data_IF_159517803129
#
_entry.id   IF_159517803129
#
_cell.length_a   1.000
_cell.length_b   1.000
_cell.length_c   1.000
_cell.angle_alpha   90.00
_cell.angle_beta   90.00
_cell.angle_gamma   90.00
#
_symmetry.space_group_name_H-M   'P 1'
#
loop_
_entity.id
_entity.type
_entity.pdbx_description
1 polymer ?
#
# COMPACT_ATOMS: atom_id res chain seq x y z
N UNK A 1 42.84 30.83 -4.56
CA UNK A 1 42.44 30.56 -6.28
C UNK A 1 41.02 31.63 -6.71
N UNK A 2 41.50 32.04 -7.96
CA UNK A 2 40.46 32.38 -8.46
C UNK A 2 39.40 31.51 -8.82
N UNK A 3 38.01 31.83 -9.32
CA UNK A 3 36.94 30.95 -9.18
C UNK A 3 36.83 30.50 -10.83
N UNK A 4 36.96 29.09 -10.95
CA UNK A 4 36.74 28.64 -12.29
C UNK A 4 35.51 28.93 -12.51
N UNK A 5 35.45 29.66 -13.99
CA UNK A 5 34.67 30.21 -14.77
C UNK A 5 33.48 28.91 -15.21
N UNK A 6 32.22 29.59 -14.33
CA UNK A 6 30.92 28.57 -14.58
C UNK A 6 30.47 28.69 -16.18
N UNK A 7 31.32 29.11 -16.83
CA UNK A 7 30.68 28.62 -18.54
C UNK A 7 31.93 28.01 -19.16
N UNK A 8 32.74 27.49 -18.18
CA UNK A 8 34.21 26.91 -18.91
C UNK A 8 33.79 25.33 -18.53
N UNK A 9 33.59 25.53 -16.91
CA UNK A 9 33.19 24.06 -16.29
C UNK A 9 31.83 23.82 -17.19
N UNK A 10 30.67 24.54 -16.99
CA UNK A 10 29.58 23.74 -18.02
C UNK A 10 30.46 23.25 -19.31
N UNK A 11 31.59 23.80 -20.22
CA UNK A 11 31.67 23.33 -21.61
C UNK A 11 32.76 22.16 -21.06
N UNK A 12 33.24 22.09 -20.13
CA UNK A 12 34.04 20.54 -19.63
C UNK A 12 32.86 19.82 -19.13
N UNK A 13 31.90 19.75 -18.94
CA UNK A 13 31.32 18.82 -18.45
C UNK A 13 30.65 18.38 -19.51
N UNK A 14 29.82 19.12 -20.45
CA UNK A 14 29.53 18.86 -21.85
C UNK A 14 30.31 18.20 -22.71
N UNK A 15 31.65 18.45 -22.60
CA UNK A 15 32.81 18.11 -23.47
C UNK A 15 32.94 16.62 -22.90
N UNK A 16 32.80 16.35 -21.63
CA UNK A 16 33.02 14.80 -21.10
C UNK A 16 32.04 13.89 -21.79
N UNK A 17 30.98 14.63 -21.15
CA UNK A 17 29.42 13.95 -21.66
C UNK A 17 29.63 13.01 -23.12
N UNK A 18 30.21 14.42 -24.18
CA UNK A 18 30.20 13.82 -25.70
C UNK A 18 31.34 12.67 -25.77
N UNK A 19 32.16 12.90 -24.41
CA UNK A 19 33.62 11.79 -25.10
C UNK A 19 33.07 10.31 -24.32
N UNK A 20 31.96 10.78 -23.63
CA UNK A 20 31.63 9.10 -23.27
C UNK A 20 31.99 9.03 -21.55
N UNK A 21 32.86 10.19 -20.93
CA UNK A 21 33.75 9.76 -19.77
C UNK A 21 32.71 10.02 -18.80
N UNK A 22 31.67 9.61 -18.56
CA UNK A 22 30.60 9.87 -17.57
C UNK A 22 30.88 10.12 -16.18
N UNK A 23 31.33 9.39 -15.50
CA UNK A 23 31.99 9.96 -14.01
C UNK A 23 32.57 11.28 -14.19
N UNK A 24 33.67 11.52 -15.20
CA UNK A 24 33.77 12.64 -15.28
C UNK A 24 33.03 13.84 -15.32
N UNK A 25 32.20 13.93 -16.07
CA UNK A 25 30.76 14.45 -16.51
C UNK A 25 29.88 14.94 -15.42
N UNK A 26 29.35 13.62 -14.86
CA UNK A 26 28.74 13.67 -13.51
C UNK A 26 29.11 14.51 -12.30
N UNK A 27 30.14 14.62 -11.97
CA UNK A 27 30.91 15.43 -11.23
C UNK A 27 31.16 16.99 -11.52
N UNK A 28 31.46 16.83 -12.47
CA UNK A 28 31.68 18.44 -13.34
C UNK A 28 30.20 19.03 -13.41
N UNK A 29 29.35 18.48 -14.19
CA UNK A 29 27.88 19.23 -14.35
C UNK A 29 27.16 18.87 -12.27
N UNK A 30 27.52 18.23 -11.72
CA UNK A 30 26.79 18.15 -10.33
C UNK A 30 27.27 19.92 -9.75
N UNK A 31 28.61 20.21 -9.84
CA UNK A 31 29.16 21.24 -9.70
C UNK A 31 28.80 22.80 -10.14
N UNK A 32 28.60 22.39 -11.65
CA UNK A 32 27.77 23.46 -12.17
C UNK A 32 26.43 23.57 -11.24
N UNK A 33 25.94 22.50 -11.63
CA UNK A 33 24.21 23.04 -10.60
C UNK A 33 24.92 23.19 -9.21
N UNK A 34 25.60 22.69 -8.45
CA UNK A 34 26.24 23.44 -6.91
C UNK A 34 26.30 24.60 -6.92
N UNK A 35 26.63 25.13 -8.28
CA UNK A 35 27.00 26.80 -8.19
C UNK A 35 25.78 27.72 -8.95
N UNK A 36 25.02 27.10 -10.14
CA UNK A 36 23.78 27.34 -10.45
C UNK A 36 22.61 26.93 -10.35
N UNK A 37 21.76 26.40 -9.69
CA UNK A 37 20.47 25.69 -9.74
C UNK A 37 19.63 25.92 -10.86
N UNK A 38 19.81 27.09 -11.46
CA UNK A 38 19.03 27.69 -12.45
C UNK A 38 19.56 27.08 -14.02
N UNK A 39 21.04 26.04 -14.13
CA UNK A 39 21.66 25.88 -15.26
C UNK A 39 20.89 24.78 -15.72
N UNK A 40 19.88 25.11 -16.86
CA UNK A 40 18.86 24.17 -18.08
C UNK A 40 20.03 23.17 -18.63
N UNK A 41 20.98 23.32 -19.11
CA UNK A 41 22.01 22.81 -20.04
C UNK A 41 22.83 21.83 -18.94
N UNK A 42 23.12 22.10 -17.56
CA UNK A 42 23.64 21.22 -16.81
C UNK A 42 22.44 20.18 -16.27
N UNK A 43 21.60 20.33 -15.85
CA UNK A 43 20.12 19.75 -15.75
C UNK A 43 19.88 18.35 -16.89
N UNK A 44 20.01 19.26 -18.14
CA UNK A 44 20.17 17.98 -19.59
C UNK A 44 21.03 17.21 -19.74
N UNK A 45 22.35 17.82 -19.60
CA UNK A 45 23.19 17.26 -19.95
C UNK A 45 23.95 15.25 -18.77
N UNK A 46 23.03 16.73 -17.50
CA UNK A 46 23.05 15.44 -16.54
C UNK A 46 22.28 13.85 -16.82
N UNK A 47 21.02 14.38 -16.82
CA UNK A 47 20.23 13.47 -17.38
C UNK A 47 20.59 12.50 -18.72
N UNK A 48 21.60 12.76 -19.02
CA UNK A 48 22.14 11.83 -20.38
C UNK A 48 23.50 11.06 -20.05
N UNK A 49 23.71 11.49 -18.80
CA UNK A 49 25.64 11.04 -17.89
C UNK A 49 24.69 9.88 -16.97
N UNK A 50 23.73 9.99 -16.27
CA UNK A 50 23.01 9.30 -15.18
C UNK A 50 22.61 7.75 -15.58
N UNK A 51 23.23 6.27 -14.88
CA UNK A 51 22.37 5.48 -14.91
C UNK A 51 21.29 5.04 -15.12
N UNK A 52 20.77 5.62 -13.41
CA UNK A 52 19.75 5.50 -12.90
C UNK A 52 18.41 5.83 -13.42
N UNK A 53 17.25 5.37 -13.58
CA UNK A 53 16.40 5.80 -14.74
C UNK A 53 15.69 6.79 -13.41
N UNK A 54 15.30 7.32 -12.22
CA UNK A 54 15.01 7.77 -11.40
C UNK A 54 15.43 9.03 -11.35
N UNK A 55 16.86 8.93 -11.06
CA UNK A 55 17.92 10.24 -10.70
C UNK A 55 17.84 11.11 -12.63
N UNK A 56 17.94 10.29 -13.46
CA UNK A 56 17.26 10.91 -14.73
C UNK A 56 16.12 11.73 -14.78
N UNK A 57 14.80 11.27 -14.08
CA UNK A 57 13.41 11.73 -14.56
C UNK A 57 13.74 12.73 -13.35
N UNK A 58 14.10 12.93 -12.08
CA UNK A 58 14.17 14.05 -11.65
C UNK A 58 15.04 15.36 -12.18
N UNK A 59 16.03 14.62 -13.09
CA UNK A 59 17.11 15.86 -13.52
C UNK A 59 16.14 16.54 -14.84
N UNK A 60 15.45 16.05 -15.38
CA UNK A 60 14.07 16.28 -16.78
C UNK A 60 13.21 17.45 -15.89
N UNK A 61 12.62 16.87 -14.77
CA UNK A 61 11.54 17.69 -14.24
C UNK A 61 11.85 18.88 -13.61
N UNK A 62 13.58 18.61 -13.12
CA UNK A 62 14.00 20.28 -12.86
C UNK A 62 13.74 20.95 -13.85
N UNK A 63 14.62 20.62 -15.21
CA UNK A 63 14.32 21.14 -16.24
C UNK A 63 13.13 22.01 -16.45
N UNK A 64 11.97 21.11 -16.54
CA UNK A 64 10.82 21.40 -16.67
C UNK A 64 9.90 22.70 -15.83
N UNK A 65 10.61 22.75 -14.56
CA UNK A 65 10.30 23.63 -13.89
C UNK A 65 11.08 24.87 -14.49
N UNK A 66 12.19 25.10 -14.77
CA UNK A 66 12.97 26.09 -15.23
C UNK A 66 12.70 26.61 -16.22
N UNK A 67 12.20 25.35 -17.24
CA UNK A 67 12.03 26.01 -18.64
C UNK A 67 10.36 24.67 -19.28
N UNK A 68 9.09 24.82 -18.93
CA UNK A 68 7.92 24.47 -19.14
C UNK A 68 7.84 23.88 -20.53
N UNK A 69 8.18 24.74 -21.82
CA UNK A 69 8.13 24.35 -22.88
C UNK A 69 10.02 23.73 -23.65
N UNK A 70 10.43 22.99 -22.49
CA UNK A 70 11.63 22.15 -22.88
C UNK A 70 11.31 20.75 -23.57
N UNK A 71 11.24 21.12 -25.06
CA UNK A 71 10.85 19.67 -25.92
C UNK A 71 12.10 18.65 -25.47
N UNK A 72 13.23 18.67 -24.88
CA UNK A 72 14.18 17.54 -25.11
C UNK A 72 13.45 17.80 -23.83
N UNK A 73 13.84 17.54 -22.57
CA UNK A 73 13.38 17.35 -21.43
C UNK A 73 11.44 16.81 -21.49
N UNK A 74 10.58 17.06 -21.83
CA UNK A 74 9.32 16.73 -22.36
C UNK A 74 9.31 15.40 -23.10
N UNK A 75 10.42 15.40 -23.99
CA UNK A 75 10.87 13.90 -24.64
C UNK A 75 11.72 12.80 -24.16
N UNK A 76 12.21 13.60 -22.95
CA UNK A 76 13.12 12.66 -22.17
C UNK A 76 12.32 11.87 -21.13
N UNK A 77 11.05 11.95 -20.38
CA UNK A 77 10.42 12.04 -19.66
C UNK A 77 9.36 10.40 -20.44
N UNK A 78 9.11 11.12 -21.62
CA UNK A 78 7.92 10.20 -22.24
C UNK A 78 8.92 8.92 -22.54
N UNK A 79 10.06 8.85 -23.26
CA UNK A 79 10.79 7.70 -23.37
C UNK A 79 11.08 6.64 -21.86
N UNK A 80 11.59 7.18 -20.66
CA UNK A 80 11.31 6.79 -19.56
C UNK A 80 10.01 5.86 -18.96
N UNK A 81 9.03 7.01 -19.49
CA UNK A 81 7.47 6.47 -19.23
C UNK A 81 6.96 4.65 -20.21
N UNK A 82 7.54 5.33 -21.47
CA UNK A 82 7.57 4.48 -22.38
C UNK A 82 8.07 3.14 -21.60
N UNK A 83 9.49 2.71 -21.67
CA UNK A 83 10.12 1.77 -20.80
C UNK A 83 9.93 1.01 -20.09
N UNK A 84 9.16 1.70 -18.88
CA UNK A 84 8.55 1.22 -17.72
C UNK A 84 7.35 0.41 -18.19
N UNK A 85 6.67 0.65 -19.39
CA UNK A 85 5.71 0.34 -19.45
C UNK A 85 5.94 -1.65 -20.02
N UNK A 86 7.12 -1.57 -20.93
CA UNK A 86 7.25 -2.89 -21.70
C UNK A 86 7.97 -3.29 -20.67
N UNK A 87 8.92 -3.03 -19.50
CA UNK A 87 9.10 -3.73 -18.37
C UNK A 87 8.17 -4.81 -17.53
N UNK A 88 7.13 -3.83 -17.38
CA UNK A 88 5.54 -4.26 -17.04
C UNK A 88 4.65 -4.91 -18.18
N UNK A 89 5.12 -5.71 -19.03
CA UNK A 89 4.18 -6.63 -19.73
C UNK A 89 4.62 -7.78 -19.48
N UNK A 90 3.65 -9.09 -18.48
CA UNK A 90 3.69 -9.95 -18.40
C UNK A 90 4.24 -11.16 -19.52
N UNK A 91 5.22 -11.91 -19.64
CA UNK A 91 5.39 -12.48 -20.54
C UNK A 91 4.79 -13.65 -20.63
N UNK A 92 3.75 -13.37 -22.21
CA UNK A 92 3.00 -14.42 -22.83
C UNK A 92 3.36 -15.26 -23.19
N UNK A 93 4.08 -16.43 -22.30
CA UNK A 93 4.81 -18.09 -22.72
C UNK A 93 4.17 -18.31 -23.94
N UNK A 94 4.42 -18.42 -24.89
CA UNK A 94 4.32 -20.27 -25.53
C UNK A 94 5.25 -19.56 -27.10
N UNK A 95 6.19 -20.58 -26.86
CA UNK A 95 6.62 -21.31 -28.10
C UNK A 95 8.12 -22.52 -28.50
N UNK A 96 7.75 -23.24 -27.58
CA UNK A 96 8.13 -24.34 -28.28
C UNK A 96 9.87 -24.89 -28.07
N UNK A 97 10.09 -25.89 -27.84
CA UNK A 97 11.53 -26.56 -28.01
C UNK A 97 12.25 -26.94 -29.21
N UNK A 98 13.45 -27.14 -29.33
CA UNK A 98 14.34 -27.98 -30.03
C UNK A 98 15.42 -28.06 -29.55
N UNK A 99 16.09 -29.17 -29.63
CA UNK A 99 17.08 -29.10 -28.92
C UNK A 99 18.70 -28.96 -29.33
N UNK A 100 19.42 -29.11 -28.47
CA UNK A 100 20.96 -28.64 -28.96
C UNK A 100 22.01 -29.19 -30.56
N UNK A 101 23.01 -28.71 -30.80
CA UNK A 101 24.19 -28.95 -31.55
C UNK A 101 25.25 -28.21 -31.10
N UNK A 102 26.21 -29.43 -30.83
CA UNK A 102 27.70 -29.03 -30.57
C UNK A 102 28.35 -28.70 -31.14
N UNK A 103 29.64 -27.68 -30.69
CA UNK A 103 31.22 -27.05 -31.16
C UNK A 103 31.67 -26.49 -30.54
N UNK A 104 32.44 -26.99 -29.41
CA UNK A 104 33.95 -26.50 -29.10
C UNK A 104 35.04 -27.39 -29.80
N UNK A 105 35.91 -27.21 -29.36
CA UNK A 105 37.11 -26.34 -28.34
C UNK A 105 37.66 -25.36 -29.01
N UNK A 106 39.03 -24.44 -28.16
CA UNK A 106 40.45 -24.26 -28.51
C UNK A 106 40.98 -23.97 -27.30
N UNK A 107 41.55 -24.82 -26.46
CA UNK A 107 43.09 -24.78 -25.52
C UNK A 107 43.67 -26.22 -25.98
N UNK A 108 44.86 -26.13 -25.43
CA UNK A 108 45.47 -25.78 -24.11
C UNK A 108 47.80 -25.20 -24.48
N UNK A 109 48.09 -26.02 -24.35
CA UNK A 109 48.53 -26.01 -23.14
C UNK A 109 50.09 -25.37 -21.89
N UNK A 110 50.36 -25.34 -21.22
CA UNK A 110 51.29 -26.26 -20.55
C UNK A 110 51.30 -25.97 -18.70
N UNK A 111 51.08 -26.71 -17.83
CA UNK A 111 51.22 -27.79 -17.00
C UNK A 111 52.74 -27.91 -16.43
N UNK A 112 52.77 -28.99 -15.41
CA UNK A 112 52.84 -28.74 -13.75
C UNK A 112 53.84 -29.00 -13.05
N UNK A 113 53.62 -28.59 -11.67
CA UNK A 113 54.05 -30.24 -11.03
C UNK A 113 53.78 -29.91 -9.02
N UNK A 114 53.42 -30.77 -8.59
CA UNK A 114 53.20 -31.13 -7.18
C UNK A 114 54.70 -31.60 -6.52
N UNK A 115 54.46 -32.32 -5.67
CA UNK A 115 54.25 -32.54 -4.22
C UNK A 115 54.98 -32.47 -2.56
N UNK A 116 53.55 -31.40 -1.87
CA UNK A 116 54.11 -32.43 -0.60
C UNK A 116 55.35 -32.57 0.31
N UNK A 117 55.08 -32.03 1.75
CA UNK A 117 55.68 -32.83 3.29
C UNK A 117 56.60 -32.26 3.76
N UNK A 118 56.54 -32.64 5.41
CA UNK A 118 57.70 -32.56 6.29
C UNK A 118 58.65 -31.47 6.56
N UNK A 119 59.04 -30.91 7.67
CA UNK A 119 58.63 -30.96 8.99
C UNK A 119 59.45 -30.39 10.11
N UNK A 120 58.88 -30.38 10.89
CA UNK A 120 59.48 -30.49 12.34
C UNK A 120 60.35 -29.58 12.87
N UNK A 121 60.74 -28.98 14.41
CA UNK A 121 60.95 -28.34 15.52
C UNK A 121 61.78 -26.77 15.36
N UNK A 122 62.13 -26.23 16.24
CA UNK A 122 61.96 -25.81 17.59
C UNK A 122 62.29 -24.79 18.21
N UNK A 123 61.21 -24.31 19.35
CA UNK A 123 61.76 -23.95 20.77
C UNK A 123 62.80 -23.00 20.37
N UNK A 124 63.00 -21.22 21.22
CA UNK A 124 63.45 -20.99 21.89
C UNK A 124 62.97 -19.49 22.74
N UNK A 125 62.91 -19.68 24.21
CA UNK A 125 62.92 -18.48 24.91
C UNK A 125 63.33 -18.46 25.81
N UNK A 126 63.42 -17.14 26.07
CA UNK A 126 63.66 -16.66 28.07
C UNK A 126 63.43 -15.61 28.10
N UNK A 127 62.41 -15.62 29.23
CA UNK A 127 62.12 -14.51 30.51
C UNK A 127 61.82 -13.19 30.16
N UNK A 128 60.42 -13.02 31.47
CA UNK A 128 60.31 -11.80 31.79
C UNK A 128 60.88 -11.60 33.29
N UNK A 129 61.19 -10.15 33.68
CA UNK A 129 60.83 -9.53 35.10
C UNK A 129 60.56 -8.18 35.04
N UNK A 130 60.00 -7.22 35.72
CA UNK A 130 58.85 -6.76 36.61
C UNK A 130 58.95 -5.25 36.22
N UNK A 131 57.71 -4.68 36.44
CA UNK A 131 57.14 -3.36 36.82
C UNK A 131 56.75 -3.02 38.20
N UNK A 132 57.41 -1.65 38.54
CA UNK A 132 56.73 -0.89 39.71
C UNK A 132 55.64 0.04 39.17
N UNK A 133 55.57 1.19 40.22
CA UNK A 133 53.87 1.43 40.39
C UNK A 133 53.14 3.14 40.03
N UNK A 134 52.03 3.18 39.98
CA UNK A 134 51.14 4.11 39.81
C UNK A 134 50.69 4.44 41.06
N UNK A 135 50.71 6.35 40.99
CA UNK A 135 50.01 6.87 41.78
C UNK A 135 48.89 7.76 41.39
N UNK A 136 47.66 8.43 42.42
CA UNK A 136 46.45 8.19 42.01
C UNK A 136 46.22 9.91 41.66
N UNK A 137 44.75 10.21 41.59
CA UNK A 137 44.05 11.20 40.72
C UNK A 137 43.50 12.80 41.61
N UNK A 138 43.94 14.18 40.95
CA UNK A 138 43.15 15.05 41.22
C UNK A 138 42.25 15.62 39.76
N UNK A 139 40.82 16.38 39.85
CA UNK A 139 39.94 16.68 39.25
C UNK A 139 40.00 18.46 40.01
N UNK A 140 38.66 19.17 39.54
CA UNK A 140 38.31 19.90 37.64
C UNK A 140 38.45 20.97 37.34
N UNK A 141 37.89 21.40 36.15
CA UNK A 141 37.34 22.51 35.48
C UNK A 141 38.23 23.40 35.11
N UNK A 142 37.22 24.58 34.07
CA UNK A 142 36.43 24.57 33.74
C UNK A 142 36.26 24.88 31.58
N UNK A 143 35.32 24.69 31.01
CA UNK A 143 34.87 26.00 30.25
C UNK A 143 35.62 26.54 29.06
N UNK A 144 35.34 26.31 28.15
CA UNK A 144 34.98 27.35 26.75
C UNK A 144 34.84 26.63 25.29
N UNK A 145 33.30 27.13 25.20
CA UNK A 145 32.60 27.33 23.79
C UNK A 145 32.92 28.10 22.71
N UNK A 146 33.37 27.12 21.49
CA UNK A 146 33.77 28.38 20.46
C UNK A 146 33.51 27.57 18.96
N UNK A 147 32.85 27.61 18.40
CA UNK A 147 32.71 27.30 16.95
C UNK A 147 33.79 26.18 16.16
N UNK A 148 32.93 25.72 15.35
CA UNK A 148 33.38 25.14 14.07
C UNK A 148 33.18 23.75 14.10
N UNK A 149 33.04 22.65 12.73
CA UNK A 149 33.06 21.21 12.15
C UNK A 149 34.21 20.97 12.44
N UNK A 150 34.15 20.00 13.05
CA UNK A 150 34.92 18.29 12.60
C UNK A 150 34.83 17.32 13.55
N UNK A 151 35.74 16.31 13.20
CA UNK A 151 37.30 16.21 11.90
C UNK A 151 37.09 14.57 11.09
N UNK A 152 36.79 14.86 9.71
CA UNK A 152 37.25 14.11 9.06
C UNK A 152 38.79 13.62 8.38
N UNK A 153 39.41 14.65 8.64
CA UNK A 153 41.06 14.37 9.16
C UNK A 153 41.59 15.31 9.85
N UNK A 154 41.64 17.06 9.49
CA UNK A 154 42.21 17.34 10.36
C UNK A 154 41.63 18.77 10.98
N UNK A 155 41.38 18.53 11.90
CA UNK A 155 41.30 19.44 13.55
C UNK A 155 39.92 20.16 13.80
N UNK A 156 39.85 19.95 14.89
CA UNK A 156 38.22 20.52 16.23
C UNK A 156 37.39 20.29 15.86
N UNK A 157 35.79 19.94 16.62
CA UNK A 157 35.44 19.32 17.17
C UNK A 157 34.07 18.89 17.42
N UNK A 158 33.93 17.32 17.49
CA UNK A 158 32.96 16.67 17.81
C UNK A 158 32.83 16.07 19.39
N UNK A 159 32.16 16.29 20.36
CA UNK A 159 31.81 16.48 21.60
C UNK A 159 30.38 16.84 22.47
N UNK A 160 29.62 16.09 22.67
CA UNK A 160 29.68 14.43 23.54
C UNK A 160 28.32 14.07 23.79
N UNK A 161 27.70 13.26 22.39
CA UNK A 161 26.32 12.52 23.25
C UNK A 161 26.06 11.54 21.78
N UNK A 162 26.68 10.32 21.57
CA UNK A 162 26.63 9.11 21.10
C UNK A 162 25.12 9.44 20.39
N UNK A 163 25.39 9.00 19.31
CA UNK A 163 23.74 8.90 18.19
C UNK A 163 23.38 7.47 18.37
N UNK A 164 22.91 6.98 19.50
CA UNK A 164 22.37 5.51 19.54
C UNK A 164 21.14 5.03 18.52
N UNK A 165 21.52 4.04 17.77
CA UNK A 165 20.45 3.51 16.77
C UNK A 165 19.32 3.02 17.59
N UNK A 166 18.21 4.09 17.76
CA UNK A 166 17.14 4.02 17.82
C UNK A 166 16.46 2.24 18.42
N UNK A 167 16.63 1.74 17.29
CA UNK A 167 16.30 0.03 17.57
C UNK A 167 17.12 -1.00 18.17
N UNK A 168 18.66 -0.59 17.91
CA UNK A 168 19.33 -1.84 18.48
C UNK A 168 20.19 -1.19 19.46
N UNK A 169 20.20 0.25 19.53
CA UNK A 169 21.24 0.69 20.29
C UNK A 169 22.97 0.42 20.38
N UNK A 170 22.96 0.67 18.59
CA UNK A 170 24.50 0.26 18.37
C UNK A 170 24.95 1.88 18.55
N UNK A 171 25.87 2.44 19.10
CA UNK A 171 26.37 3.48 18.62
C UNK A 171 26.61 4.22 17.28
N UNK A 172 25.97 5.13 16.48
CA UNK A 172 26.20 5.44 14.88
C UNK A 172 27.23 5.81 14.67
N UNK A 173 28.28 5.99 15.61
CA UNK A 173 29.88 6.69 15.53
C UNK A 173 30.88 5.53 15.73
N UNK A 174 32.03 5.26 14.83
CA UNK A 174 33.27 4.62 15.15
C UNK A 174 34.12 5.51 14.92
N UNK A 175 35.16 4.68 15.67
CA UNK A 175 36.60 5.07 16.11
C UNK A 175 37.31 5.19 14.78
N UNK A 176 37.93 6.18 14.18
CA UNK A 176 38.89 6.76 13.39
C UNK A 176 40.11 5.78 13.35
N UNK A 177 40.73 4.70 12.45
CA UNK A 177 41.52 3.66 13.47
C UNK A 177 42.90 4.32 12.63
N UNK A 178 43.25 5.48 11.85
CA UNK A 178 43.91 6.14 12.45
C UNK A 178 44.49 7.15 13.25
N UNK A 179 43.22 7.89 14.17
CA UNK A 179 43.73 8.87 15.38
C UNK A 179 42.65 8.27 16.53
N UNK A 180 41.73 7.36 16.70
CA UNK A 180 41.09 7.22 17.49
C UNK A 180 39.51 8.17 17.98
N UNK A 181 39.59 8.80 16.70
CA UNK A 181 38.47 10.15 17.14
C UNK A 181 37.12 9.76 16.78
N UNK A 182 35.77 9.81 17.59
CA UNK A 182 34.61 9.37 16.85
C UNK A 182 33.97 10.10 16.05
N UNK A 183 33.46 9.55 15.23
CA UNK A 183 33.27 9.99 13.65
C UNK A 183 32.08 9.42 13.27
N UNK A 184 30.48 10.21 13.07
CA UNK A 184 29.20 9.88 12.43
C UNK A 184 29.75 8.82 11.68
N UNK A 185 28.56 7.73 11.08
CA UNK A 185 28.54 6.47 9.73
C UNK A 185 27.08 7.21 9.26
N UNK A 186 28.22 7.62 8.14
CA UNK A 186 27.62 8.46 6.78
C UNK A 186 26.63 7.44 5.77
N UNK A 187 25.88 6.41 6.45
CA UNK A 187 24.82 5.21 5.69
C UNK A 187 23.63 5.67 5.98
N UNK A 188 22.53 5.46 4.77
CA UNK A 188 21.55 5.47 5.04
C UNK A 188 20.56 4.25 5.99
N UNK A 189 21.37 3.67 6.13
CA UNK A 189 20.84 2.61 7.43
C UNK A 189 21.79 2.31 8.23
N UNK A 190 20.90 1.51 9.41
CA UNK A 190 22.06 0.90 10.73
C UNK A 190 22.82 -0.17 10.13
N UNK A 191 24.15 0.09 10.37
CA UNK A 191 25.03 -1.56 9.67
C UNK A 191 24.71 -2.46 10.53
N UNK A 192 23.62 -2.48 11.95
CA UNK A 192 23.53 -3.57 12.73
C UNK A 192 22.20 -4.25 12.46
N UNK A 193 21.21 -3.69 11.87
CA UNK A 193 19.42 -3.89 12.12
C UNK A 193 18.88 -3.09 10.64
N UNK A 194 19.57 -2.67 9.73
CA UNK A 194 19.16 -2.22 8.31
C UNK A 194 18.05 -0.93 8.55
N UNK A 195 17.61 -0.41 9.61
CA UNK A 195 16.72 0.21 9.69
C UNK A 195 17.20 1.67 9.26
N UNK A 196 16.44 2.38 8.49
CA UNK A 196 16.56 3.67 7.45
C UNK A 196 17.21 4.42 8.27
N UNK A 197 17.90 5.51 8.10
CA UNK A 197 18.33 6.30 9.17
C UNK A 197 18.58 7.77 7.99
N UNK A 198 17.99 9.27 8.58
CA UNK A 198 17.31 10.26 7.91
C UNK A 198 18.89 10.95 7.55
N UNK A 199 18.81 11.76 6.54
CA UNK A 199 19.91 12.93 6.04
C UNK A 199 20.39 13.66 7.21
N UNK A 200 21.30 13.72 7.77
CA UNK A 200 22.13 14.08 8.60
C UNK A 200 22.52 15.48 8.71
N UNK A 201 22.86 15.47 7.15
CA UNK A 201 23.56 16.88 6.23
C UNK A 201 22.38 17.75 6.56
N UNK A 202 21.16 17.88 6.94
CA UNK A 202 19.92 18.40 7.20
C UNK A 202 19.19 18.58 8.34
N UNK A 203 19.42 18.99 9.63
CA UNK A 203 19.26 18.68 10.79
C UNK A 203 17.89 18.28 11.02
N UNK A 204 17.23 19.35 10.37
CA UNK A 204 15.28 19.24 10.32
C UNK A 204 15.00 17.69 10.07
N UNK A 205 15.65 17.44 8.87
CA UNK A 205 15.20 16.26 8.33
C UNK A 205 15.52 15.39 8.30
N UNK A 206 16.89 15.34 9.60
CA UNK A 206 17.51 13.70 10.04
C UNK A 206 16.38 13.85 11.26
N UNK A 207 15.66 14.75 11.87
CA UNK A 207 14.73 14.84 12.57
C UNK A 207 13.36 14.43 12.77
N UNK A 208 12.89 14.69 11.83
CA UNK A 208 11.65 14.83 10.52
C UNK A 208 11.57 13.25 10.22
N UNK A 209 12.49 12.51 9.45
CA UNK A 209 12.79 10.73 9.44
C UNK A 209 13.19 10.34 10.43
N UNK A 210 13.76 10.91 11.62
CA UNK A 210 14.05 9.75 13.01
C UNK A 210 12.40 10.23 13.96
N UNK A 211 11.35 10.94 13.45
CA UNK A 211 10.10 11.34 13.98
C UNK A 211 9.16 10.51 13.11
N UNK A 212 9.25 10.09 12.03
CA UNK A 212 8.28 9.17 11.27
C UNK A 212 8.81 7.64 11.88
N UNK A 213 10.24 7.45 12.19
CA UNK A 213 10.50 6.13 12.34
C UNK A 213 10.24 6.17 13.68
N UNK A 214 10.41 6.73 14.49
CA UNK A 214 9.38 6.63 16.09
C UNK A 214 7.79 6.26 15.95
N UNK A 215 7.34 6.99 15.21
CA UNK A 215 5.66 7.20 15.08
C UNK A 215 5.56 5.36 14.25
N UNK A 216 6.41 4.87 13.69
CA UNK A 216 5.84 3.64 12.82
C UNK A 216 6.52 2.17 13.90
N UNK A 217 7.07 3.18 14.67
CA UNK A 217 7.55 1.64 15.41
C UNK A 217 7.03 1.87 17.23
N UNK A 218 5.61 2.67 17.37
CA UNK A 218 5.39 3.19 18.49
C UNK A 218 5.69 3.83 19.28
N UNK A 219 7.00 4.35 19.15
CA UNK A 219 8.22 5.44 20.32
C UNK A 219 7.58 6.56 20.66
N UNK A 220 5.97 6.74 21.37
CA UNK A 220 5.63 8.43 21.69
C UNK A 220 6.58 9.65 22.43
N UNK A 221 7.16 8.70 23.21
CA UNK A 221 7.92 9.64 24.00
C UNK A 221 9.01 10.17 23.21
N UNK A 222 9.89 9.54 22.43
CA UNK A 222 10.95 9.73 21.58
C UNK A 222 10.61 10.42 19.91
N UNK A 223 9.43 9.70 19.45
CA UNK A 223 8.77 10.94 18.42
C UNK A 223 8.21 12.34 19.15
N UNK A 224 7.84 12.67 20.22
CA UNK A 224 7.37 13.77 20.88
C UNK A 224 9.23 14.73 21.02
N UNK A 225 10.18 13.85 21.38
CA UNK A 225 11.21 14.66 21.65
C UNK A 225 11.82 15.31 20.32
N UNK A 226 11.70 14.28 19.16
CA UNK A 226 12.16 14.39 17.65
C UNK A 226 11.51 15.68 16.96
N UNK A 227 10.22 16.21 17.49
CA UNK A 227 8.86 16.98 16.97
C UNK A 227 9.71 18.47 18.20
N UNK A 228 10.19 18.14 19.19
CA UNK A 228 10.70 18.91 20.04
C UNK A 228 11.87 19.82 19.79
N UNK A 229 12.89 18.73 19.17
CA UNK A 229 14.28 19.06 18.41
C UNK A 229 13.76 20.12 17.18
N UNK A 230 12.68 19.72 16.46
CA UNK A 230 12.50 20.31 15.23
C UNK A 230 12.03 21.74 15.99
N UNK A 231 11.18 22.18 16.66
CA UNK A 231 10.72 23.59 17.21
C UNK A 231 11.49 24.39 17.82
N UNK A 232 12.70 23.84 18.35
CA UNK A 232 13.94 24.64 18.45
C UNK A 232 15.17 24.97 17.41
N UNK A 233 14.65 24.35 16.54
CA UNK A 233 15.65 24.29 15.34
C UNK A 233 14.75 25.30 13.98
N UNK A 234 14.06 24.87 13.93
CA UNK A 234 13.12 26.03 13.07
C UNK A 234 11.45 25.73 13.50
N UNK A 235 11.28 26.92 14.33
CA UNK A 235 9.93 27.59 14.95
C UNK A 235 8.77 27.56 13.77
N UNK A 236 8.94 27.73 12.48
CA UNK A 236 8.49 27.75 11.45
C UNK A 236 8.51 26.73 10.75
N UNK A 237 8.33 25.32 11.09
CA UNK A 237 8.77 24.79 10.00
C UNK A 237 7.25 24.33 9.92
N UNK A 238 6.45 23.47 8.12
CA UNK A 238 4.95 23.13 7.96
C UNK A 238 4.86 22.38 8.62
N UNK A 239 3.49 22.54 9.52
CA UNK A 239 2.79 21.35 10.33
C UNK A 239 3.43 21.02 11.45
N UNK A 240 3.98 22.13 12.09
CA UNK A 240 4.95 21.36 13.24
C UNK A 240 3.96 21.54 14.79
N UNK A 241 2.64 22.64 14.99
CA UNK A 241 2.42 22.53 15.89
C UNK A 241 1.17 21.07 15.85
N UNK A 242 0.09 21.03 14.11
CA UNK A 242 -0.59 19.60 13.96
C UNK A 242 0.83 18.41 14.38
N UNK A 243 1.65 18.16 14.17
CA UNK A 243 2.62 17.27 14.66
C UNK A 243 3.15 16.79 16.08
N UNK A 244 3.21 18.42 16.54
CA UNK A 244 3.38 18.01 17.87
C UNK A 244 2.22 17.87 18.69
N UNK A 245 1.21 17.92 17.92
CA UNK A 245 -0.42 17.99 18.48
C UNK A 245 -0.53 15.97 18.48
N UNK A 246 -0.47 15.41 17.54
CA UNK A 246 -0.13 14.60 16.87
C UNK A 246 0.68 13.54 17.86
N UNK A 247 2.16 13.73 18.18
CA UNK A 247 3.00 13.09 19.39
C UNK A 247 2.66 13.16 20.56
N UNK A 248 2.16 13.96 20.99
CA UNK A 248 1.48 14.26 22.76
C UNK A 248 0.45 13.00 22.43
N UNK A 249 -0.48 13.01 21.67
CA UNK A 249 -1.58 11.95 21.38
C UNK A 249 -1.05 10.64 22.03
N UNK A 250 -0.48 10.34 20.92
CA UNK A 250 0.52 9.34 21.23
C UNK A 250 1.75 9.05 22.56
N UNK A 251 2.04 9.75 23.64
CA UNK A 251 2.52 10.49 24.45
C UNK A 251 0.99 10.13 25.52
N UNK A 252 0.14 9.94 25.22
CA UNK A 252 -1.18 10.06 26.59
C UNK A 252 -1.25 11.31 27.14
N UNK A 253 -0.66 12.73 26.79
CA UNK A 253 -1.21 13.67 26.62
C UNK A 253 -2.42 14.16 26.17
N UNK A 254 -3.78 14.12 26.12
CA UNK A 254 -4.36 14.87 25.32
C UNK A 254 -4.40 16.29 25.67
N UNK A 255 -4.45 16.67 26.61
CA UNK A 255 -5.05 18.35 26.84
C UNK A 255 -3.65 19.17 26.58
N UNK A 256 -2.49 18.63 26.21
CA UNK A 256 -1.04 19.28 25.46
C UNK A 256 -1.28 19.43 24.16
N UNK A 257 -1.74 17.84 23.38
CA UNK A 257 -2.08 18.09 22.24
C UNK A 257 -3.25 18.48 21.72
N UNK A 258 -4.30 19.20 22.55
CA UNK A 258 -5.65 20.16 22.35
C UNK A 258 -4.79 21.32 22.13
N UNK A 259 -4.09 22.34 22.93
CA UNK A 259 -3.17 23.38 23.08
C UNK A 259 -2.35 23.64 21.73
N UNK A 260 -1.88 22.51 21.10
CA UNK A 260 -1.49 22.33 19.86
C UNK A 260 -2.29 22.04 18.60
N UNK A 261 -3.03 21.83 18.52
CA UNK A 261 -4.15 22.05 17.67
C UNK A 261 -5.07 23.19 17.74
N UNK A 262 -5.09 23.90 18.87
CA UNK A 262 -5.94 25.07 18.74
C UNK A 262 -4.70 26.10 18.27
N UNK A 263 -3.57 26.04 18.10
CA UNK A 263 -2.66 26.33 17.46
C UNK A 263 -2.47 26.87 16.09
N UNK A 264 -2.48 25.32 15.86
CA UNK A 264 -2.17 24.83 14.34
C UNK A 264 -3.72 25.55 13.53
N UNK A 265 -4.75 25.44 14.75
CA UNK A 265 -6.23 25.68 13.60
C UNK A 265 -6.65 27.65 13.76
N UNK A 266 -5.45 28.06 14.61
CA UNK A 266 -5.20 29.85 14.30
C UNK A 266 -4.18 30.08 13.53
N UNK A 267 -3.28 28.60 12.95
CA UNK A 267 -2.14 29.19 12.05
C UNK A 267 -2.46 28.79 10.43
N UNK A 268 -3.60 28.16 10.50
CA UNK A 268 -4.00 27.19 9.15
C UNK A 268 -5.51 26.84 9.45
N UNK A 269 -6.79 27.39 9.75
CA UNK A 269 -7.92 27.05 9.22
C UNK A 269 -8.75 26.08 8.66
N UNK A 270 -7.89 26.28 7.42
CA UNK A 270 -8.37 25.22 6.39
C UNK A 270 -7.66 23.60 5.61
N UNK A 271 -6.31 23.55 6.28
CA UNK A 271 -5.71 22.49 6.56
C UNK A 271 -6.74 21.12 6.95
N UNK A 272 -7.18 20.85 5.77
CA UNK A 272 -7.53 19.16 5.58
C UNK A 272 -6.74 18.15 6.30
N UNK A 273 -5.77 18.31 6.34
CA UNK A 273 -4.60 17.18 7.40
C UNK A 273 -5.48 17.70 9.21
N UNK A 274 -5.37 19.10 9.24
CA UNK A 274 -5.46 19.58 10.52
C UNK A 274 -7.30 19.21 11.26
N UNK A 275 -8.16 19.01 10.18
CA UNK A 275 -9.38 19.05 10.54
C UNK A 275 -9.64 17.43 10.59
N UNK A 276 -8.83 16.70 10.02
CA UNK A 276 -8.69 14.90 9.86
C UNK A 276 -7.63 14.66 11.19
N UNK A 277 -7.34 14.94 11.55
CA UNK A 277 -6.55 14.67 12.83
C UNK A 277 -7.22 14.91 14.26
N UNK A 278 -8.11 16.13 13.94
CA UNK A 278 -8.73 16.24 14.98
C UNK A 278 -10.42 15.73 14.87
N UNK A 279 -10.87 15.39 13.56
CA UNK A 279 -11.74 14.33 14.01
C UNK A 279 -11.30 12.99 14.58
N UNK A 280 -10.19 12.38 13.91
CA UNK A 280 -9.80 11.19 14.33
C UNK A 280 -9.73 11.49 15.98
N UNK A 281 -9.28 12.27 16.63
CA UNK A 281 -9.38 12.38 18.15
C UNK A 281 -10.47 12.24 18.79
N UNK A 282 -11.35 13.54 18.43
CA UNK A 282 -13.09 13.49 18.59
C UNK A 282 -13.66 12.31 18.73
N UNK A 283 -13.03 11.18 17.30
CA UNK A 283 -13.54 9.69 17.52
C UNK A 283 -13.51 9.19 18.30
N UNK A 284 -11.56 9.25 18.92
CA UNK A 284 -11.57 8.49 20.08
C UNK A 284 -11.97 8.57 21.34
N UNK A 285 -12.33 10.05 21.53
CA UNK A 285 -12.81 10.00 22.60
C UNK A 285 -14.46 9.68 22.79
N UNK A 286 -15.24 9.15 21.81
CA UNK A 286 -16.56 9.19 21.64
C UNK A 286 -17.53 10.27 21.04
N UNK A 287 -16.78 11.80 21.09
CA UNK A 287 -17.28 12.76 20.43
C UNK A 287 -17.75 12.70 18.85
N UNK A 288 -18.93 11.38 18.35
CA UNK A 288 -18.96 11.28 17.63
C UNK A 288 -19.64 11.86 16.60
N UNK A 289 -20.54 13.24 16.90
CA UNK A 289 -21.15 13.94 16.31
C UNK A 289 -20.05 15.35 15.85
N UNK A 290 -19.43 15.50 16.65
CA UNK A 290 -18.27 16.58 16.32
C UNK A 290 -16.86 15.81 15.76
N UNK A 291 -16.84 14.87 15.48
CA UNK A 291 -15.75 14.07 14.59
C UNK A 291 -16.53 14.10 12.99
N UNK A 292 -17.71 13.67 12.61
CA UNK A 292 -18.55 13.50 12.00
C UNK A 292 -18.79 14.64 11.64
N UNK A 293 -18.63 15.96 12.17
CA UNK A 293 -18.90 17.26 11.22
C UNK A 293 -17.38 17.63 10.58
N UNK A 294 -16.30 17.56 11.56
CA UNK A 294 -14.93 17.72 11.11
C UNK A 294 -14.13 16.55 10.33
N UNK A 295 -14.88 15.38 9.79
CA UNK A 295 -14.52 14.69 8.49
C UNK A 295 -15.42 14.98 7.49
N UNK A 296 -16.77 15.75 7.63
CA UNK A 296 -17.15 16.31 6.61
C UNK A 296 -16.52 17.69 6.35
N UNK A 297 -15.91 18.20 6.93
CA UNK A 297 -15.40 19.75 6.49
C UNK A 297 -13.78 18.97 6.27
N UNK A 298 -13.06 18.12 6.10
CA UNK A 298 -12.67 17.37 5.20
C UNK A 298 -12.70 17.10 3.78
N UNK A 299 -13.87 16.60 3.89
CA UNK A 299 -14.26 16.37 2.40
C UNK A 299 -14.90 17.17 1.58
N UNK A 300 -15.24 18.61 2.33
CA UNK A 300 -15.66 19.82 1.51
C UNK A 300 -13.94 20.81 0.95
N UNK A 301 -13.07 20.25 1.88
CA UNK A 301 -11.68 21.10 1.86
C UNK A 301 -10.39 20.11 1.02
N UNK A 302 -10.64 18.78 1.16
CA UNK A 302 -10.21 17.54 -0.26
C UNK A 302 -11.22 16.67 -0.27
N UNK A 303 -11.90 16.83 -1.20
CA UNK A 303 -12.69 15.65 -1.89
C UNK A 303 -12.14 14.36 -2.38
N UNK A 304 -10.99 14.25 -2.22
CA UNK A 304 -10.21 13.16 -2.64
C UNK A 304 -9.47 12.64 -1.62
N UNK A 305 -10.10 13.04 -0.62
CA UNK A 305 -9.38 12.40 1.45
C UNK A 305 -9.87 11.33 1.25
N UNK A 306 -9.56 9.78 0.52
CA UNK A 306 -10.56 8.61 0.77
C UNK A 306 -10.28 8.13 2.37
N UNK A 307 -9.62 8.53 3.29
CA UNK A 307 -9.70 7.81 4.53
C UNK A 307 -10.67 8.79 5.76
N UNK A 308 -11.38 10.28 5.10
CA UNK A 308 -11.97 11.03 5.38
C UNK A 308 -13.98 9.93 4.96
N UNK A 309 -13.83 10.23 3.82
CA UNK A 309 -14.69 8.91 2.73
C UNK A 309 -15.01 7.64 3.78
N UNK A 310 -13.96 7.03 4.33
CA UNK A 310 -14.11 5.48 4.84
C UNK A 310 -14.25 5.77 6.40
N UNK A 311 -13.96 6.82 7.24
CA UNK A 311 -14.40 7.34 8.24
C UNK A 311 -15.95 7.74 8.53
N UNK A 312 -16.24 8.35 7.73
CA UNK A 312 -17.36 8.92 7.52
C UNK A 312 -18.13 7.78 7.22
N UNK A 313 -17.91 6.62 6.23
CA UNK A 313 -18.83 5.40 5.99
C UNK A 313 -18.97 4.71 7.72
N UNK A 314 -18.20 4.48 8.24
CA UNK A 314 -17.93 3.98 9.88
C UNK A 314 -18.88 4.70 10.87
N UNK A 315 -18.87 5.65 10.61
CA UNK A 315 -19.77 6.96 11.42
C UNK A 315 -21.17 6.91 10.88
N UNK A 316 -21.83 6.48 9.77
CA UNK A 316 -23.03 6.95 9.42
C UNK A 316 -23.21 5.18 9.45
N UNK A 317 -22.74 4.20 9.21
CA UNK A 317 -23.00 2.61 10.09
C UNK A 317 -23.90 2.39 11.16
N UNK A 318 -23.04 3.10 12.16
CA UNK A 318 -22.85 3.30 13.63
C UNK A 318 -24.26 4.40 14.26
N UNK A 319 -24.79 4.89 12.72
CA UNK A 319 -25.75 5.86 12.73
C UNK A 319 -27.25 4.94 12.60
N UNK A 320 -26.31 3.80 11.81
CA UNK A 320 -27.52 2.74 11.14
C UNK A 320 -28.46 3.63 9.39
N UNK A 321 -27.36 4.48 9.17
CA UNK A 321 -27.29 5.07 7.98
C UNK A 321 -27.26 4.31 6.74
N UNK A 322 -27.33 2.74 6.40
CA UNK A 322 -27.02 2.00 5.35
C UNK A 322 -26.49 2.56 3.78
N UNK A 323 -27.82 3.52 3.75
CA UNK A 323 -27.15 4.45 2.35
C UNK A 323 -26.76 5.06 2.53
N UNK A 324 -26.22 6.13 3.19
CA UNK A 324 -25.01 7.02 3.81
C UNK A 324 -23.84 6.18 3.72
N UNK A 325 -23.75 5.55 4.86
CA UNK A 325 -22.47 4.59 4.48
C UNK A 325 -22.43 4.31 3.21
N UNK A 326 -23.09 2.94 2.69
CA UNK A 326 -23.20 2.92 1.57
C UNK A 326 -22.62 3.82 0.08
N UNK A 327 -22.59 4.99 0.65
CA UNK A 327 -22.45 5.73 -0.65
C UNK A 327 -20.68 6.53 0.00
N UNK A 328 -20.31 6.65 1.49
CA UNK A 328 -19.70 7.42 1.64
C UNK A 328 -18.06 6.32 1.55
N UNK A 329 -18.51 5.09 1.19
CA UNK A 329 -17.61 4.05 1.53
C UNK A 329 -17.08 3.40 -0.15
N UNK A 330 -18.45 4.28 -0.99
CA UNK A 330 -17.89 3.77 -2.38
C UNK A 330 -17.32 4.71 -2.86
N UNK A 331 -17.30 6.19 -2.30
CA UNK A 331 -16.24 7.10 -2.46
C UNK A 331 -14.85 6.85 -2.43
N UNK A 332 -14.61 6.38 -0.64
CA UNK A 332 -13.01 5.68 -0.43
C UNK A 332 -12.92 4.71 -0.95
N UNK A 333 -13.59 4.20 -2.03
CA UNK A 333 -13.17 2.91 -2.59
C UNK A 333 -12.47 3.24 -4.21
N UNK A 334 -13.07 4.47 -4.44
CA UNK A 334 -12.36 4.90 -6.18
C UNK A 334 -11.36 5.69 -5.43
N UNK A 335 -10.73 6.15 -4.56
CA UNK A 335 -9.83 6.74 -3.86
C UNK A 335 -8.41 6.36 -3.02
N UNK A 336 -8.85 5.35 -2.50
CA UNK A 336 -8.05 4.12 -1.95
C UNK A 336 -7.55 3.00 -2.61
N UNK A 337 -6.20 2.83 -3.02
CA UNK A 337 -5.22 1.64 -3.50
C UNK A 337 -6.02 0.20 -2.50
N UNK A 338 -6.78 -0.31 -3.48
CA UNK A 338 -7.82 -1.77 -3.42
C UNK A 338 -6.55 -2.61 -2.98
N UNK A 339 -5.66 -2.64 -2.62
CA UNK A 339 -4.57 -3.47 -2.02
C UNK A 339 -3.69 -3.04 -0.70
N UNK A 340 -4.67 -1.68 -0.48
CA UNK A 340 -4.29 -1.39 1.51
C UNK A 340 -4.80 -1.93 1.86
N UNK A 341 -4.61 -2.09 3.19
CA UNK A 341 -5.94 -2.56 4.68
C UNK A 341 -7.10 -1.94 4.24
N UNK A 342 -6.86 -0.67 4.22
CA UNK A 342 -7.96 0.57 4.11
C UNK A 342 -9.10 0.58 2.30
N UNK A 343 -8.41 -0.11 1.97
CA UNK A 343 -9.22 -0.54 0.77
C UNK A 343 -9.82 -1.77 0.74
N UNK A 344 -8.71 -2.89 1.55
CA UNK A 344 -9.51 -4.37 1.90
C UNK A 344 -11.01 -3.83 2.67
N UNK A 345 -10.58 -3.01 4.09
CA UNK A 345 -11.70 -2.77 4.54
C UNK A 345 -12.98 -2.05 4.15
N UNK A 346 -12.90 -1.21 2.85
CA UNK A 346 -13.57 -0.74 2.60
C UNK A 346 -14.66 -1.51 1.93
N UNK A 347 -13.41 -2.48 0.75
CA UNK A 347 -14.83 -3.27 0.38
C UNK A 347 -15.22 -5.06 0.54
N UNK A 348 -14.74 -5.01 2.01
CA UNK A 348 -15.42 -6.06 3.00
C UNK A 348 -16.74 -5.10 3.58
N UNK A 349 -16.99 -4.16 3.71
CA UNK A 349 -18.24 -3.10 4.17
C UNK A 349 -19.03 -3.09 2.98
N UNK A 350 -18.33 -2.49 1.96
CA UNK A 350 -19.24 -2.48 0.80
C UNK A 350 -20.16 -4.21 -0.02
N UNK A 351 -19.33 -5.20 0.42
CA UNK A 351 -19.97 -6.05 0.43
C UNK A 351 -20.92 -6.55 1.88
N UNK A 352 -20.87 -6.25 2.68
CA UNK A 352 -21.75 -6.12 3.82
C UNK A 352 -23.19 -5.59 3.73
N UNK A 353 -22.58 -4.50 3.45
CA UNK A 353 -23.75 -3.16 2.97
C UNK A 353 -24.58 -3.25 1.66
N UNK A 354 -23.96 -4.89 0.78
CA UNK A 354 -24.56 -4.63 -0.73
C UNK A 354 -25.75 -5.15 -0.53
N UNK A 355 -26.49 -4.15 -1.53
CA UNK A 355 -28.24 -4.27 -1.20
C UNK A 355 -28.31 -5.54 -2.06
N UNK A 356 -29.53 -6.12 -1.86
CA UNK A 356 -29.80 -7.44 -3.22
C UNK A 356 -30.01 -6.40 -4.69
N UNK A 357 -30.03 -7.30 -5.80
CA UNK A 357 -29.66 -6.98 -6.93
C UNK A 357 -30.79 -5.27 -6.92
N UNK A 358 -30.02 -4.62 -7.91
CA UNK A 358 -30.51 -3.13 -7.98
C UNK A 358 -32.54 -3.05 -8.32
N UNK A 359 -33.10 -2.51 -8.15
CA UNK A 359 -34.72 -3.11 -7.69
C UNK A 359 -35.32 -2.69 -9.19
N UNK A 360 -35.15 -2.00 -10.30
CA UNK A 360 -35.08 -2.32 -11.52
C UNK A 360 -34.61 -4.17 -12.30
N UNK A 361 -34.01 -4.49 -11.81
CA UNK A 361 -33.52 -5.71 -12.14
C UNK A 361 -34.38 -6.87 -11.31
N UNK A 362 -34.48 -6.62 -10.06
CA UNK A 362 -34.93 -7.40 -8.88
C UNK A 362 -36.58 -7.74 -8.99
N UNK A 363 -37.41 -6.43 -10.25
CA UNK A 363 -39.10 -6.65 -9.97
C UNK A 363 -39.41 -7.51 -11.73
N UNK A 364 -38.31 -7.42 -12.66
CA UNK A 364 -38.52 -7.87 -14.03
C UNK A 364 -39.23 -9.29 -13.65
N UNK A 365 -40.08 -9.79 -14.51
CA UNK A 365 -40.69 -11.25 -14.89
C UNK A 365 -38.95 -12.10 -15.26
N UNK A 366 -37.73 -11.39 -15.93
CA UNK A 366 -36.91 -12.70 -16.13
C UNK A 366 -36.52 -12.99 -14.87
N UNK A 367 -36.40 -12.61 -13.48
CA UNK A 367 -35.91 -13.14 -12.34
C UNK A 367 -36.76 -14.18 -11.37
N UNK A 368 -38.32 -14.06 -11.61
CA UNK A 368 -39.32 -14.33 -11.32
C UNK A 368 -38.93 -15.84 -12.09
N UNK A 369 -38.77 -15.63 -13.76
CA UNK A 369 -38.25 -17.05 -14.89
C UNK A 369 -37.16 -17.46 -13.95
N UNK A 370 -35.91 -17.26 -13.97
CA UNK A 370 -34.89 -17.19 -13.40
C UNK A 370 -35.36 -18.27 -12.27
N UNK A 371 -35.90 -17.81 -11.26
CA UNK A 371 -35.95 -18.78 -9.81
C UNK A 371 -36.80 -19.65 -9.88
N UNK A 372 -37.98 -19.90 -10.49
CA UNK A 372 -38.73 -20.78 -11.73
C UNK A 372 -38.13 -21.95 -12.41
N UNK A 373 -37.33 -21.52 -13.14
CA UNK A 373 -36.84 -22.38 -14.29
C UNK A 373 -36.09 -23.69 -13.74
N UNK A 374 -35.26 -23.63 -12.46
CA UNK A 374 -34.66 -24.79 -11.54
C UNK A 374 -35.35 -25.72 -11.31
N UNK A 375 -36.82 -25.54 -10.28
CA UNK A 375 -37.82 -26.79 -9.97
C UNK A 375 -38.64 -26.79 -11.16
N UNK A 376 -38.71 -26.25 -12.52
CA UNK A 376 -39.22 -26.74 -13.83
C UNK A 376 -38.42 -27.69 -14.02
N UNK A 377 -36.86 -27.71 -14.54
CA UNK A 377 -36.07 -28.21 -15.53
C UNK A 377 -35.82 -29.61 -14.78
N UNK A 378 -35.63 -29.42 -13.08
CA UNK A 378 -35.82 -31.08 -12.32
C UNK A 378 -37.02 -32.16 -12.66
N UNK A 379 -38.12 -31.19 -12.70
CA UNK A 379 -39.76 -31.96 -13.10
C UNK A 379 -39.48 -33.00 -14.43
N UNK A 380 -38.80 -31.47 -15.70
CA UNK A 380 -39.06 -32.37 -16.51
C UNK A 380 -37.54 -33.23 -17.80
N UNK A 381 -36.98 -33.37 -16.42
CA UNK A 381 -35.82 -34.36 -16.64
C UNK A 381 -36.03 -35.60 -16.30
N UNK A 382 -36.64 -35.54 -15.03
CA UNK A 382 -37.23 -36.49 -14.41
C UNK A 382 -38.63 -37.05 -15.31
N UNK A 383 -39.50 -36.57 -15.91
CA UNK A 383 -40.52 -37.29 -16.84
C UNK A 383 -39.89 -37.63 -18.14
N UNK A 384 -38.82 -37.29 -18.85
CA UNK A 384 -38.06 -37.51 -19.32
C UNK A 384 -37.30 -38.76 -19.40
N UNK A 385 -36.63 -38.77 -18.14
CA UNK A 385 -36.64 -40.35 -17.70
C UNK A 385 -37.20 -41.34 -17.37
N UNK A 386 -38.36 -41.24 -16.93
CA UNK A 386 -39.52 -42.24 -16.95
C UNK A 386 -40.07 -42.41 -18.28
N UNK A 387 -40.02 -41.71 -18.90
CA UNK A 387 -40.45 -41.53 -20.71
C UNK A 387 -39.35 -42.64 -21.65
N UNK A 388 -38.19 -42.74 -20.98
CA UNK A 388 -37.03 -43.61 -21.56
C UNK A 388 -36.46 -42.56 -22.67
N UNK A 389 -36.50 -41.52 -21.90
CA UNK A 389 -36.18 -40.43 -22.89
C UNK A 389 -36.79 -40.21 -24.52
N UNK A 390 -37.63 -40.47 -24.68
CA UNK A 390 -38.90 -40.59 -25.65
C UNK A 390 -39.84 -39.60 -25.52
N UNK A 391 -39.51 -38.54 -25.97
CA UNK A 391 -40.74 -37.40 -25.26
C UNK A 391 -42.67 -37.95 -25.46
N UNK A 392 -42.80 -38.40 -26.66
CA UNK A 392 -44.13 -39.24 -27.13
C UNK A 392 -44.26 -40.62 -26.23
N UNK A 393 -43.75 -40.41 -25.29
CA UNK A 393 -44.43 -41.94 -24.68
C UNK A 393 -44.27 -41.10 -23.26
N UNK A 394 -44.47 -39.55 -23.07
CA UNK A 394 -44.82 -39.12 -21.68
C UNK A 394 -46.44 -40.35 -21.15
N UNK A 395 -46.42 -40.42 -19.87
CA UNK A 395 -47.19 -40.83 -19.29
C UNK A 395 -48.31 -39.63 -18.83
N UNK A 396 -49.36 -40.18 -18.72
CA UNK A 396 -50.92 -39.44 -17.72
C UNK A 396 -50.35 -38.76 -16.65
N UNK A 397 -49.73 -38.98 -15.84
CA UNK A 397 -48.84 -38.63 -14.70
C UNK A 397 -47.81 -37.52 -15.19
N UNK A 398 -47.21 -38.09 -16.12
CA UNK A 398 -45.50 -37.15 -16.57
C UNK A 398 -46.54 -36.16 -17.10
N UNK A 399 -47.61 -36.02 -17.87
CA UNK A 399 -48.03 -34.51 -18.29
C UNK A 399 -48.86 -33.97 -17.19
N UNK A 400 -49.40 -34.83 -16.24
CA UNK A 400 -50.09 -34.09 -15.02
C UNK A 400 -49.10 -33.54 -14.18
N UNK A 401 -47.73 -34.40 -13.78
CA UNK A 401 -47.13 -33.26 -13.16
C UNK A 401 -45.95 -32.03 -14.25
N UNK A 402 -45.83 -32.12 -15.19
CA UNK A 402 -45.53 -31.03 -16.39
C UNK A 402 -46.40 -29.70 -15.93
N UNK A 403 -47.72 -29.83 -16.00
CA UNK A 403 -48.63 -28.60 -15.70
C UNK A 403 -48.27 -28.16 -14.03
N UNK A 404 -48.53 -29.17 -12.98
CA UNK A 404 -48.19 -29.23 -11.81
C UNK A 404 -46.89 -28.73 -11.30
N UNK A 405 -45.69 -29.04 -12.07
CA UNK A 405 -44.53 -28.39 -11.55
C UNK A 405 -44.96 -26.67 -11.43
N UNK A 406 -44.49 -26.00 -12.68
CA UNK A 406 -44.63 -25.01 -12.75
C UNK A 406 -45.53 -23.82 -12.14
N UNK A 407 -46.84 -24.09 -11.52
CA UNK A 407 -47.98 -23.67 -11.21
C UNK A 407 -47.48 -23.61 -9.34
N UNK A 408 -46.81 -25.12 -8.77
CA UNK A 408 -46.18 -25.07 -7.94
C UNK A 408 -45.12 -24.24 -7.23
N UNK A 409 -43.72 -24.38 -8.69
CA UNK A 409 -42.91 -23.08 -8.68
C UNK A 409 -43.31 -21.93 -8.30
N UNK A 410 -43.94 -21.68 -9.32
CA UNK A 410 -44.89 -20.02 -9.53
C UNK A 410 -44.83 -19.17 -8.11
N UNK A 411 -45.86 -20.29 -7.23
CA UNK A 411 -46.84 -19.80 -6.08
C UNK A 411 -45.75 -19.74 -4.92
N UNK A 412 -44.25 -20.93 -5.08
CA UNK A 412 -43.37 -21.23 -4.16
C UNK A 412 -42.99 -19.95 -3.94
N UNK A 413 -41.93 -20.05 -4.88
CA UNK A 413 -41.42 -18.51 -5.68
C UNK A 413 -41.76 -17.14 -4.74
N UNK A 414 -43.21 -17.00 -5.28
CA UNK A 414 -43.96 -15.72 -5.19
C UNK A 414 -44.31 -15.59 -3.80
N UNK A 415 -44.62 -17.05 -2.77
CA UNK A 415 -44.75 -16.24 -1.89
C UNK A 415 -43.69 -16.20 -0.38
N UNK A 416 -42.66 -16.87 -1.30
CA UNK A 416 -41.23 -16.95 -0.14
C UNK A 416 -40.08 -15.38 -0.47
N UNK A 417 -40.59 -15.52 -1.86
CA UNK A 417 -39.22 -14.54 -2.43
C UNK A 417 -39.63 -12.99 -3.09
N UNK A 418 -40.78 -12.61 -3.71
CA UNK A 418 -41.34 -11.78 -4.59
C UNK A 418 -42.24 -10.61 -4.08
N UNK A 419 -42.90 -11.06 -2.74
CA UNK A 419 -43.78 -9.63 -2.44
C UNK A 419 -43.41 -8.09 -2.22
N UNK A 420 -42.07 -7.62 -2.65
CA UNK A 420 -41.46 -6.18 -2.78
C UNK A 420 -41.60 -6.04 -4.88
N UNK A 421 -42.39 -7.10 -5.20
CA UNK A 421 -42.32 -7.13 -7.13
C UNK A 421 -43.87 -6.38 -6.75
N UNK A 422 -43.81 -4.67 -7.75
CA UNK A 422 -44.70 -4.00 -7.92
C UNK A 422 -45.86 -4.84 -9.04
N UNK A 423 -45.60 -5.83 -10.06
CA UNK A 423 -46.30 -7.00 -10.89
C UNK A 423 -47.20 -7.72 -10.16
N UNK A 424 -46.85 -8.38 -8.87
CA UNK A 424 -47.54 -9.61 -8.52
C UNK A 424 -48.43 -8.99 -7.22
N UNK A 425 -47.77 -7.63 -6.73
CA UNK A 425 -48.47 -7.08 -5.42
C UNK A 425 -50.11 -6.61 -5.97
N UNK A 426 -50.44 -6.22 -6.88
CA UNK A 426 -52.01 -6.39 -7.08
C UNK A 426 -52.95 -7.76 -6.96
N UNK A 427 -52.37 -8.49 -7.18
CA UNK A 427 -52.61 -9.40 -7.10
C UNK A 427 -52.64 -10.28 -5.51
N UNK A 428 -52.05 -10.50 -4.71
CA UNK A 428 -51.72 -10.57 -3.45
C UNK A 428 -52.42 -9.55 -2.10
N UNK A 429 -52.95 -8.14 -2.88
CA UNK A 429 -54.02 -7.45 -1.74
C UNK A 429 -52.61 -6.53 -1.13
N UNK A 430 -53.29 -5.37 -0.64
CA UNK A 430 -52.51 -4.71 0.72
C UNK A 430 -51.78 -5.08 1.26
N UNK A 431 -50.41 -4.09 1.51
CA UNK A 431 -49.14 -4.71 2.11
C UNK A 431 -49.33 -5.37 3.59
N UNK A 432 -50.23 -5.17 4.52
CA UNK A 432 -50.68 -6.07 5.85
C UNK A 432 -51.27 -6.73 5.42
N UNK A 433 -52.17 -7.34 4.42
CA UNK A 433 -53.07 -8.69 4.32
C UNK A 433 -51.93 -9.25 3.67
N UNK A 434 -50.90 -8.78 3.01
CA UNK A 434 -49.96 -9.59 1.93
C UNK A 434 -48.70 -10.22 2.75
N UNK A 435 -49.13 -10.23 3.81
CA UNK A 435 -47.97 -11.07 5.09
C UNK A 435 -48.66 -12.14 5.06
N UNK A 436 -49.54 -11.90 6.11
CA UNK A 436 -50.69 -13.62 6.61
C UNK A 436 -50.47 -14.32 5.49
N UNK A 437 -50.80 -13.98 4.46
CA UNK A 437 -50.65 -15.20 2.88
C UNK A 437 -49.33 -15.57 2.53
N UNK A 438 -48.37 -14.99 2.53
CA UNK A 438 -47.21 -15.37 2.34
C UNK A 438 -47.28 -16.74 2.54
N UNK A 439 -47.29 -17.34 4.01
CA UNK A 439 -46.52 -18.87 4.80
C UNK A 439 -47.60 -19.72 3.54
N UNK A 440 -48.95 -19.50 4.02
CA UNK A 440 -50.02 -20.90 3.44
C UNK A 440 -49.96 -20.76 1.77
N UNK A 441 -49.44 -19.64 0.57
CA UNK A 441 -49.19 -20.01 -0.41
C UNK A 441 -48.48 -20.34 -0.79
N UNK A 442 -46.97 -20.01 0.25
CA UNK A 442 -45.72 -20.44 -0.29
C UNK A 442 -45.64 -22.06 0.27
N UNK A 443 -46.23 -22.52 1.03
CA UNK A 443 -46.47 -24.13 1.66
C UNK A 443 -47.56 -24.52 0.41
N UNK A 444 -48.67 -24.66 -0.12
CA UNK A 444 -49.68 -24.59 -1.46
C UNK A 444 -48.33 -24.70 -2.55
N UNK A 445 -47.27 -23.80 -2.73
CA UNK A 445 -47.11 -23.89 -4.01
C UNK A 445 -45.46 -25.22 -3.51
N UNK A 446 -45.08 -24.58 -2.44
CA UNK A 446 -44.16 -26.41 -2.23
C UNK A 446 -44.84 -28.03 -2.37
N UNK A 447 -46.10 -27.92 -1.04
CA UNK A 447 -47.00 -29.39 -2.17
C UNK A 447 -47.18 -29.33 -2.91
N UNK A 448 -47.60 -28.40 -4.05
CA UNK A 448 -48.09 -28.52 -5.64
C UNK A 448 -47.07 -29.40 -6.36
N UNK A 449 -45.66 -28.87 -6.23
CA UNK A 449 -44.19 -29.40 -6.28
C UNK A 449 -43.82 -30.32 -5.92
N UNK A 450 -44.07 -31.11 -4.84
CA UNK A 450 -43.39 -32.15 -4.00
C UNK A 450 -44.41 -33.20 -4.63
N UNK A 451 -45.62 -32.99 -4.81
CA UNK A 451 -46.92 -34.20 -5.25
C UNK A 451 -46.23 -34.02 -7.13
N UNK A 452 -46.38 -33.21 -8.18
CA UNK A 452 -45.36 -32.84 -9.12
C UNK A 452 -44.35 -34.29 -9.08
N UNK A 453 -43.43 -34.19 -8.03
CA UNK A 453 -41.87 -35.10 -8.08
C UNK A 453 -42.54 -36.30 -7.71
N UNK A 454 -43.40 -36.53 -6.83
CA UNK A 454 -44.46 -37.49 -6.63
C UNK A 454 -45.08 -39.00 -7.45
N UNK A 455 -45.73 -37.94 -8.28
CA UNK A 455 -46.43 -38.48 -9.60
C UNK A 455 -45.50 -39.08 -10.66
N UNK A 456 -43.97 -38.76 -10.53
CA UNK A 456 -43.10 -39.02 -11.34
C UNK A 456 -42.87 -40.01 -11.48
N UNK A 457 -42.02 -40.43 -9.69
CA UNK A 457 -41.19 -41.31 -8.96
C UNK A 457 -42.64 -42.90 -8.76
N UNK A 458 -43.91 -42.29 -8.67
CA UNK A 458 -44.70 -43.81 -8.47
C UNK A 458 -44.74 -44.75 -8.95
N UNK A 459 -44.41 -44.13 -10.95
CA UNK A 459 -44.43 -45.36 -11.71
C UNK A 459 -43.29 -45.47 -11.80
N UNK A 460 -41.93 -45.15 -11.69
CA UNK A 460 -40.63 -45.81 -11.73
C UNK A 460 -40.32 -46.73 -10.65
N UNK A 461 -40.99 -46.22 -9.58
CA UNK A 461 -40.70 -47.26 -8.92
C UNK A 461 -41.20 -49.24 -8.71
N UNK A 462 -41.89 -49.03 -10.08
CA UNK A 462 -43.02 -50.28 -10.45
C UNK A 462 -42.18 -50.91 -11.53
N UNK A 463 -40.98 -49.98 -12.06
CA UNK A 463 -40.26 -50.63 -13.41
C UNK A 463 -38.96 -51.84 -13.13
N UNK A 464 -39.07 -52.29 -13.66
CA UNK A 464 -37.60 -53.18 -13.34
C UNK A 464 -36.83 -52.97 -14.89
N UNK A 465 -36.14 -52.11 -14.70
CA UNK A 465 -34.85 -51.99 -15.22
C UNK A 465 -34.34 -52.79 -16.47
N UNK A 466 -34.33 -53.18 -17.71
CA UNK A 466 -33.78 -54.08 -18.40
C UNK A 466 -32.44 -53.97 -18.25
N UNK A 467 -31.38 -55.68 -17.64
CA UNK A 467 -30.15 -55.66 -17.04
C UNK A 467 -29.61 -54.95 -18.95
N UNK A 468 -28.55 -54.07 -18.71
CA UNK A 468 -27.58 -54.08 -19.67
C UNK A 468 -27.40 -55.57 -20.19
N UNK A 469 -26.90 -55.42 -21.65
CA UNK A 469 -26.69 -56.57 -22.83
C UNK A 469 -24.95 -56.73 -21.78
N UNK A 470 -24.71 -57.99 -22.19
CA UNK A 470 -23.56 -58.66 -21.25
C UNK A 470 -22.86 -58.16 -22.56
N UNK A 471 -21.38 -57.46 -22.71
CA UNK A 471 -19.96 -57.61 -23.42
C UNK A 471 -19.23 -58.56 -22.47
#
# INVERSE_FOLDING_TARGET
>A
MPEPDLQALLRAGITAAKAGQREQARQTLLRVIEQDEASIPAWLWLSTVLDDQEERRICLENVLTLDPDNAHARAGLLRLDQASKEDRRPETGDRRLSPPTDLSPQTPPIEPKSPANSSLRSSHYPRLQPRPPTPDPQPPAPATLATGNGCPFCRKPISATAILCPHCQLPLVMNCPACGAETDVEQPACPRCGQAMGNYRRKVGYFSSLAAAYQANHRPEDNLKAWQAIETLQPDYPNLRLRLGEAQLAAGRPDRAMRHFEQALAETPNSPELHYALAEFQRQRGEHQEAFTAYLKVTQLDPKHGLAWLRLGQLYEGARRSQDAGQAYRRAAALLPADSDEGHQVQQQLQVLRPGLPPAMATGWSELLRQMTGPVVICLLAVLLDAGLRPWWISWSGWLALLLAPLGAFLWVSGTSLPQNPLIRPLLGDDNAAVELRLPIAILGAGLWLLSFGLILLPLAGQSFPRPPSL
#
